data_IF_651373034244
#
_entry.id   IF_651373034244
#
_cell.length_a   1.000
_cell.length_b   1.000
_cell.length_c   1.000
_cell.angle_alpha   90.00
_cell.angle_beta   90.00
_cell.angle_gamma   90.00
#
_symmetry.space_group_name_H-M   'P 1'
#
loop_
_entity.id
_entity.type
_entity.pdbx_description
1 polymer ?
#
# COMPACT_ATOMS: atom_id res chain seq x y z
N UNK A 1 13.15 -19.93 -5.39
CA UNK A 1 12.15 -18.68 -4.52
C UNK A 1 11.82 -19.91 -3.53
N UNK A 2 11.63 -19.73 -2.45
CA UNK A 2 11.24 -20.51 -1.12
C UNK A 2 9.72 -20.37 -1.25
N UNK A 3 8.86 -21.68 -1.23
CA UNK A 3 7.37 -21.58 -1.35
C UNK A 3 6.75 -21.61 -0.25
N UNK A 4 6.72 -20.28 -0.02
CA UNK A 4 5.67 -20.09 1.66
C UNK A 4 4.36 -19.56 1.38
N UNK A 5 4.07 -21.22 1.42
CA UNK A 5 2.23 -21.03 1.02
C UNK A 5 2.20 -21.17 2.35
N UNK A 6 0.62 -20.10 1.80
CA UNK A 6 -0.50 -19.61 2.74
C UNK A 6 -1.16 -20.36 3.35
N UNK A 7 -1.11 -21.31 2.81
CA UNK A 7 -1.52 -22.82 3.31
C UNK A 7 -1.25 -23.40 4.38
N UNK A 8 -0.15 -22.93 4.54
CA UNK A 8 0.74 -23.65 5.55
C UNK A 8 0.96 -23.32 6.76
N UNK A 9 0.64 -21.74 6.94
CA UNK A 9 0.73 -20.72 7.78
C UNK A 9 -0.64 -21.28 8.56
N UNK A 10 -0.03 -21.60 10.44
CA UNK A 10 -1.09 -21.64 11.56
C UNK A 10 -2.09 -20.16 11.43
N UNK A 11 -3.52 -20.39 11.84
CA UNK A 11 -4.58 -19.55 12.10
C UNK A 11 -3.99 -17.92 12.70
N UNK A 12 -3.44 -18.04 13.97
CA UNK A 12 -2.89 -17.12 14.67
C UNK A 12 -1.68 -16.08 13.54
N UNK A 13 -0.90 -16.67 12.71
CA UNK A 13 0.35 -16.27 12.42
C UNK A 13 -0.27 -15.66 10.96
N UNK A 14 -1.49 -16.27 10.28
CA UNK A 14 -2.36 -15.79 9.04
C UNK A 14 -3.09 -14.60 9.41
N UNK A 15 -3.42 -14.57 10.88
CA UNK A 15 -3.97 -13.19 11.34
C UNK A 15 -3.22 -12.02 11.51
N UNK A 16 -1.88 -12.44 11.94
CA UNK A 16 -1.14 -11.49 12.61
C UNK A 16 -0.44 -11.05 11.30
N UNK A 17 -0.12 -12.32 10.21
CA UNK A 17 0.37 -11.12 8.99
C UNK A 17 -0.83 -10.50 7.82
N UNK A 18 -1.81 -10.68 8.02
CA UNK A 18 -3.11 -9.61 7.21
C UNK A 18 -2.75 -8.16 8.11
N UNK A 19 -3.03 -8.46 9.47
CA UNK A 19 -3.13 -7.24 10.06
C UNK A 19 -2.36 -6.66 10.45
N UNK A 20 -0.75 -6.91 10.11
CA UNK A 20 0.27 -6.32 9.88
C UNK A 20 0.34 -5.55 8.44
N UNK A 21 0.18 -6.18 7.54
CA UNK A 21 0.08 -5.46 6.08
C UNK A 21 -1.12 -4.65 5.96
N UNK A 22 -2.18 -4.78 6.36
CA UNK A 22 -3.47 -3.72 6.44
C UNK A 22 -2.82 -2.50 7.26
N UNK A 23 -2.39 -2.59 8.17
CA UNK A 23 -2.05 -1.35 9.28
C UNK A 23 -0.79 -0.99 8.67
N UNK A 24 0.15 -1.73 7.89
CA UNK A 24 0.73 -1.19 7.11
C UNK A 24 0.67 0.06 5.82
N UNK A 25 -0.58 -0.72 5.28
CA UNK A 25 -1.07 -0.22 3.92
C UNK A 25 -2.01 1.14 4.06
N UNK A 26 -2.73 0.76 5.60
CA UNK A 26 -3.29 2.16 5.48
C UNK A 26 -2.30 3.08 6.06
N UNK A 27 -1.08 2.70 6.94
CA UNK A 27 -0.22 4.27 7.56
C UNK A 27 0.86 4.34 6.11
N UNK A 28 0.98 4.32 4.92
CA UNK A 28 1.00 4.52 3.75
C UNK A 28 -0.12 5.20 3.44
N UNK A 29 -1.15 4.72 2.90
CA UNK A 29 -2.58 5.41 2.21
C UNK A 29 -2.46 7.07 2.64
N UNK A 30 -2.39 7.35 4.28
CA UNK A 30 -2.77 8.47 5.32
C UNK A 30 -1.65 8.99 4.43
N UNK A 31 -0.49 8.72 4.85
CA UNK A 31 1.09 9.51 4.16
C UNK A 31 0.99 9.99 2.98
N UNK A 32 0.69 9.23 1.87
CA UNK A 32 0.33 9.18 0.58
C UNK A 32 -0.82 10.61 0.07
N UNK A 33 -2.17 10.41 1.00
CA UNK A 33 -3.17 11.80 0.82
C UNK A 33 -2.20 13.20 1.22
N UNK A 34 -1.19 13.04 2.33
CA UNK A 34 -0.80 13.92 2.68
C UNK A 34 0.37 14.80 1.75
N UNK A 35 0.94 13.66 1.32
CA UNK A 35 1.84 14.12 -0.01
C UNK A 35 1.10 14.47 -1.15
N UNK A 36 -0.06 13.99 -1.91
CA UNK A 36 -1.33 14.84 -2.61
C UNK A 36 -1.47 16.05 -2.45
N UNK A 37 -2.15 16.11 -0.90
CA UNK A 37 -2.58 17.76 -0.73
C UNK A 37 -1.22 18.69 -0.97
N UNK A 38 -0.18 18.05 -0.02
CA UNK A 38 1.16 19.07 -0.44
C UNK A 38 1.19 19.60 -2.10
N UNK A 39 1.39 18.80 -2.53
CA UNK A 39 1.40 18.84 -4.15
C UNK A 39 0.29 19.55 -4.90
N UNK A 40 -1.25 19.50 -4.49
CA UNK A 40 -2.05 20.33 -4.87
C UNK A 40 -1.73 21.62 -4.24
N UNK A 41 -1.44 22.35 -2.41
CA UNK A 41 -0.72 23.19 -2.08
C UNK A 41 -0.34 23.90 -2.92
N UNK A 42 1.23 23.45 -3.34
CA UNK A 42 1.88 23.75 -4.00
C UNK A 42 1.34 25.06 -5.23
N UNK A 43 1.03 23.76 -6.17
CA UNK A 43 0.26 24.04 -7.51
C UNK A 43 -0.44 24.88 -7.26
N UNK A 44 -1.33 25.18 -6.11
CA UNK A 44 -2.06 26.36 -6.61
C UNK A 44 -1.85 27.59 -5.56
N UNK A 45 -0.53 27.54 -4.85
CA UNK A 45 0.14 28.99 -3.98
C UNK A 45 1.09 29.18 -4.86
N UNK A 46 1.98 28.17 -5.23
CA UNK A 46 3.50 28.82 -6.03
C UNK A 46 3.43 28.87 -7.41
N UNK A 47 4.15 29.79 -8.31
CA UNK A 47 4.35 29.77 -9.63
C UNK A 47 5.41 28.64 -9.53
N UNK A 48 4.91 27.71 -10.42
CA UNK A 48 5.04 26.22 -10.89
C UNK A 48 5.68 26.40 -12.33
N UNK A 49 6.16 27.48 -13.01
CA UNK A 49 6.87 28.02 -14.18
C UNK A 49 8.24 27.30 -13.93
N UNK A 50 8.99 27.20 -12.62
CA UNK A 50 10.29 26.77 -12.39
C UNK A 50 9.84 25.38 -11.82
N UNK A 51 8.87 24.59 -11.67
CA UNK A 51 8.77 23.08 -11.16
C UNK A 51 8.50 22.01 -12.33
N UNK A 52 9.74 21.09 -12.63
CA UNK A 52 9.12 20.57 -13.43
C UNK A 52 8.02 19.10 -12.99
N UNK A 53 7.36 18.49 -13.71
CA UNK A 53 6.23 17.69 -13.25
C UNK A 53 6.52 16.35 -13.32
N UNK A 54 7.96 16.21 -13.51
CA UNK A 54 8.61 14.62 -13.19
C UNK A 54 9.04 14.46 -12.20
N UNK A 55 9.39 15.68 -11.13
CA UNK A 55 9.46 15.88 -9.97
C UNK A 55 8.35 15.11 -8.47
N UNK A 56 7.23 14.93 -9.28
CA UNK A 56 5.85 14.36 -8.62
C UNK A 56 6.06 13.15 -9.30
N UNK A 57 6.48 12.72 -9.98
CA UNK A 57 5.97 11.50 -10.59
C UNK A 57 6.33 10.23 -9.77
N UNK A 58 7.24 10.01 -8.65
CA UNK A 58 6.99 9.06 -7.83
C UNK A 58 5.80 9.15 -6.81
N UNK A 59 5.20 10.34 -6.64
CA UNK A 59 4.21 9.75 -5.26
C UNK A 59 3.03 9.96 -6.28
N UNK A 60 2.71 9.37 -7.77
CA UNK A 60 1.84 9.21 -8.63
C UNK A 60 2.26 7.39 -9.09
N UNK A 61 3.51 6.99 -9.03
CA UNK A 61 4.40 5.71 -9.21
C UNK A 61 3.73 4.75 -7.86
N UNK A 62 3.77 5.58 -6.23
CA UNK A 62 3.04 4.57 -5.33
C UNK A 62 2.37 4.16 -5.24
N UNK A 63 1.44 4.24 -5.84
CA UNK A 63 0.11 2.73 -5.27
C UNK A 63 0.82 1.47 -6.48
N UNK A 64 1.15 1.46 -7.79
CA UNK A 64 1.55 1.15 -8.41
C UNK A 64 2.57 -0.14 -7.85
N UNK A 65 3.78 0.53 -6.85
CA UNK A 65 4.72 -0.12 -6.05
C UNK A 65 3.99 -1.14 -4.85
N UNK A 66 3.65 -0.30 -4.68
CA UNK A 66 1.90 -1.08 -3.61
C UNK A 66 1.18 -2.73 -4.13
N UNK A 67 0.99 -2.34 -5.83
CA UNK A 67 -0.08 -3.59 -6.02
C UNK A 67 0.62 -5.11 -5.33
N UNK A 68 1.73 -5.76 -5.37
CA UNK A 68 1.77 -6.98 -5.04
C UNK A 68 1.37 -7.49 -3.59
N UNK A 69 1.55 -6.08 -2.58
CA UNK A 69 1.46 -6.19 -1.08
C UNK A 69 -0.07 -6.22 -1.02
N UNK A 70 -0.63 -5.42 -1.75
CA UNK A 70 -2.23 -5.54 -1.84
C UNK A 70 -2.52 -6.95 -2.53
N UNK A 71 -1.94 -7.42 -3.51
CA UNK A 71 -2.06 -9.34 -3.70
C UNK A 71 -2.25 -9.86 -2.80
N UNK A 72 -0.98 -9.96 -1.81
CA UNK A 72 -0.70 -10.35 -0.86
C UNK A 72 -1.65 -10.61 0.21
N UNK A 73 -2.39 -9.55 0.67
CA UNK A 73 -3.13 -9.12 1.56
C UNK A 73 -4.56 -9.58 0.59
N UNK A 74 -4.90 -9.79 -0.18
CA UNK A 74 -6.18 -10.49 -0.71
C UNK A 74 -6.18 -12.07 -0.82
N UNK A 75 -4.69 -12.55 -0.85
CA UNK A 75 -4.22 -13.90 -1.10
C UNK A 75 -4.89 -13.97 1.11
N UNK A 76 -4.61 -13.64 1.31
CA UNK A 76 -4.25 -13.71 3.00
C UNK A 76 -5.81 -13.75 3.75
N UNK A 77 -6.19 -13.29 2.90
CA UNK A 77 -8.13 -12.57 3.29
C UNK A 77 -9.31 -13.80 2.68
N UNK A 78 -8.61 -14.62 1.62
CA UNK A 78 -9.27 -15.75 0.86
C UNK A 78 -9.24 -16.55 1.98
N UNK A 79 -7.73 -16.94 2.36
CA UNK A 79 -7.45 -18.00 3.07
C UNK A 79 -8.09 -18.09 4.74
N UNK A 80 -7.92 -16.84 4.95
CA UNK A 80 -8.78 -16.61 6.37
C UNK A 80 -10.68 -17.45 5.96
N UNK A 81 -11.05 -16.66 4.96
CA UNK A 81 -12.69 -16.85 4.85
C UNK A 81 -12.68 -17.84 4.59
N UNK A 82 -11.76 -18.95 3.41
CA UNK A 82 -11.68 -20.41 3.35
C UNK A 82 -11.70 -21.30 4.83
N UNK A 83 -10.70 -20.75 5.63
CA UNK A 83 -10.90 -21.01 7.34
C UNK A 83 -12.34 -21.01 7.82
N UNK A 84 -13.10 -20.35 7.55
CA UNK A 84 -14.44 -19.66 8.30
C UNK A 84 -13.81 -18.51 9.42
N UNK A 85 -12.75 -18.13 9.69
CA UNK A 85 -12.06 -17.05 10.65
C UNK A 85 -11.78 -15.62 10.09
#
# INVERSE_FOLDING_TARGET
MKNNTISELSNEKLIKRRDLLKGFLIGIGIVWLFMIAFVIYIFATKDTSKFSFVVFLPIFILPVTLTPLLINVGLLNKEIKSRKL
#
